data_IF_703214896034
#
_entry.id   IF_703214896034
#
_cell.length_a   1.000
_cell.length_b   1.000
_cell.length_c   1.000
_cell.angle_alpha   90.00
_cell.angle_beta   90.00
_cell.angle_gamma   90.00
#
_symmetry.space_group_name_H-M   'P 1'
#
loop_
_entity.id
_entity.type
_entity.pdbx_description
1 polymer ?
#
# COMPACT_ATOMS: atom_id res chain seq x y z
N UNK A 1 13.38 -47.50 8.19
CA UNK A 1 14.03 -47.08 6.92
C UNK A 1 13.47 -46.76 5.70
N UNK A 2 14.26 -45.74 5.37
CA UNK A 2 13.46 -44.97 3.75
C UNK A 2 14.56 -43.94 3.39
N UNK A 3 14.55 -44.55 2.31
CA UNK A 3 15.71 -44.04 1.23
C UNK A 3 15.40 -42.68 0.92
N UNK A 4 16.62 -41.93 0.91
CA UNK A 4 16.36 -40.27 -0.10
C UNK A 4 16.15 -40.38 -1.32
N UNK A 5 15.53 -40.20 -2.38
CA UNK A 5 15.45 -39.80 -3.41
C UNK A 5 16.45 -38.36 -3.83
N UNK A 6 17.32 -38.45 -4.70
CA UNK A 6 18.32 -37.56 -5.00
C UNK A 6 17.54 -36.95 -6.18
N UNK A 7 17.49 -35.01 -6.03
CA UNK A 7 17.10 -34.45 -7.30
C UNK A 7 18.22 -33.55 -7.98
N UNK A 8 18.61 -34.72 -8.86
CA UNK A 8 19.88 -33.96 -9.83
C UNK A 8 19.20 -32.26 -10.70
N UNK A 9 19.76 -31.36 -9.79
CA UNK A 9 19.76 -30.03 -10.15
C UNK A 9 20.28 -30.13 -11.82
N UNK A 10 19.46 -29.52 -13.33
CA UNK A 10 20.04 -29.54 -14.37
C UNK A 10 20.38 -28.13 -14.42
N UNK A 11 21.76 -27.84 -14.78
CA UNK A 11 22.15 -26.58 -15.08
C UNK A 11 21.43 -26.02 -16.21
N UNK A 12 20.83 -24.89 -16.29
CA UNK A 12 20.52 -24.04 -17.22
C UNK A 12 21.67 -23.33 -18.11
N UNK A 13 21.95 -23.24 -19.23
CA UNK A 13 22.91 -22.44 -19.86
C UNK A 13 22.43 -21.05 -19.78
N UNK A 14 22.90 -19.81 -19.63
CA UNK A 14 22.64 -18.92 -20.12
C UNK A 14 23.73 -18.42 -21.47
N UNK A 15 23.00 -18.45 -22.36
CA UNK A 15 23.53 -18.32 -24.03
C UNK A 15 23.41 -16.63 -24.23
N UNK A 16 24.90 -16.12 -24.11
CA UNK A 16 24.90 -14.82 -24.53
C UNK A 16 24.83 -14.60 -25.96
N UNK A 17 23.62 -13.40 -26.17
CA UNK A 17 23.85 -13.23 -27.67
C UNK A 17 23.78 -11.35 -27.38
N UNK A 18 25.25 -10.75 -28.00
CA UNK A 18 25.26 -9.90 -28.63
C UNK A 18 25.18 -10.08 -30.13
N UNK A 19 24.56 -8.89 -30.73
CA UNK A 19 24.74 -8.87 -32.41
C UNK A 19 23.09 -7.88 -32.85
N UNK A 20 23.51 -6.48 -33.34
CA UNK A 20 23.96 -5.96 -33.81
C UNK A 20 23.30 -4.56 -33.97
N UNK A 21 24.03 -3.32 -34.10
CA UNK A 21 23.72 -2.04 -34.46
C UNK A 21 23.93 -1.91 -36.01
N UNK A 22 23.22 -1.82 -36.70
CA UNK A 22 23.65 -0.86 -37.95
C UNK A 22 21.89 -0.53 -38.57
N UNK A 23 21.75 1.15 -38.90
CA UNK A 23 20.98 1.19 -39.33
C UNK A 23 20.72 2.64 -39.02
N UNK A 24 21.70 3.32 -39.80
CA UNK A 24 21.71 5.24 -39.85
C UNK A 24 20.56 5.57 -40.81
N UNK A 25 19.71 6.71 -40.85
CA UNK A 25 18.46 7.64 -41.67
C UNK A 25 18.13 8.49 -41.24
N UNK A 26 18.51 9.80 -41.11
CA UNK A 26 18.34 11.15 -41.54
C UNK A 26 16.70 11.23 -41.60
N UNK A 27 16.52 12.65 -41.03
CA UNK A 27 15.91 13.63 -41.26
C UNK A 27 16.13 14.60 -39.60
N UNK A 28 16.95 16.26 -39.69
CA UNK A 28 16.76 17.15 -38.79
C UNK A 28 15.69 17.33 -39.13
N UNK A 29 14.87 18.23 -38.58
CA UNK A 29 13.87 18.91 -38.35
C UNK A 29 14.02 19.89 -37.20
N UNK A 30 14.09 21.26 -37.20
CA UNK A 30 14.64 21.88 -36.14
C UNK A 30 13.52 22.51 -35.32
N UNK A 31 13.21 22.45 -34.37
CA UNK A 31 11.59 23.24 -33.77
C UNK A 31 12.14 23.52 -32.08
N UNK A 32 13.33 24.16 -31.57
CA UNK A 32 13.25 24.01 -30.24
C UNK A 32 12.51 25.00 -29.33
N UNK A 33 11.27 24.48 -29.12
CA UNK A 33 10.41 25.28 -28.28
C UNK A 33 10.87 24.69 -27.01
N UNK A 34 11.64 25.67 -25.93
CA UNK A 34 11.81 24.81 -24.34
C UNK A 34 10.74 24.91 -23.91
N UNK A 35 9.84 24.05 -23.57
CA UNK A 35 8.83 23.45 -22.65
C UNK A 35 9.96 23.31 -21.26
N UNK A 36 9.81 24.12 -20.96
CA UNK A 36 9.82 23.50 -19.12
C UNK A 36 9.14 22.59 -18.86
N UNK A 37 8.74 21.34 -19.06
CA UNK A 37 8.61 20.98 -18.79
C UNK A 37 8.95 20.65 -16.72
N UNK A 38 8.13 21.13 -15.79
CA UNK A 38 9.19 20.61 -14.37
C UNK A 38 8.33 19.34 -14.19
N UNK A 39 9.39 18.85 -14.18
CA UNK A 39 9.21 17.15 -14.20
C UNK A 39 8.68 17.69 -12.52
N UNK A 40 7.67 17.08 -11.68
CA UNK A 40 7.56 16.69 -10.49
C UNK A 40 8.43 15.82 -10.28
N UNK A 41 9.63 16.00 -9.59
CA UNK A 41 10.90 14.84 -9.05
C UNK A 41 10.02 13.80 -7.59
N UNK A 42 9.74 12.79 -8.19
CA UNK A 42 9.77 11.80 -6.84
C UNK A 42 10.32 11.97 -5.77
N UNK A 43 9.94 13.00 -4.78
CA UNK A 43 10.89 13.32 -3.47
C UNK A 43 11.28 11.81 -3.11
N UNK A 44 12.62 11.52 -3.51
CA UNK A 44 12.78 10.39 -3.43
C UNK A 44 12.83 10.01 -1.49
N UNK A 45 11.78 9.32 -1.03
CA UNK A 45 11.54 8.89 0.01
C UNK A 45 12.96 9.18 1.24
N UNK A 46 12.65 10.10 1.89
CA UNK A 46 13.90 10.18 3.16
C UNK A 46 13.39 9.09 3.67
N UNK A 47 14.42 8.10 4.14
CA UNK A 47 14.02 6.60 4.22
C UNK A 47 13.90 7.07 5.87
N UNK A 48 14.28 7.73 6.69
CA UNK A 48 13.91 8.22 8.11
C UNK A 48 12.34 8.48 8.47
N UNK A 49 11.71 9.10 7.19
CA UNK A 49 10.14 9.83 7.65
C UNK A 49 9.38 9.43 6.41
N UNK A 50 7.80 9.89 6.77
CA UNK A 50 6.74 9.70 5.83
C UNK A 50 6.24 10.98 5.29
N UNK A 51 6.18 10.76 4.11
CA UNK A 51 5.47 11.83 3.00
C UNK A 51 4.51 11.59 3.55
N UNK A 52 3.44 12.89 3.08
CA UNK A 52 2.02 12.70 3.01
C UNK A 52 1.05 11.79 2.08
N UNK A 53 1.72 11.31 0.97
CA UNK A 53 1.35 10.31 0.27
C UNK A 53 1.30 9.04 1.05
N UNK A 54 2.68 8.59 1.53
CA UNK A 54 3.12 7.56 2.12
C UNK A 54 2.02 7.10 3.48
N UNK A 55 2.04 8.46 4.65
CA UNK A 55 1.05 8.44 5.56
C UNK A 55 -0.46 8.21 4.98
N UNK A 56 -0.71 8.61 4.22
CA UNK A 56 -2.34 8.35 3.05
C UNK A 56 -2.36 6.87 2.90
N UNK A 57 -1.59 6.39 2.68
CA UNK A 57 -1.09 4.89 2.06
C UNK A 57 -1.32 4.28 3.43
N UNK A 58 -0.86 4.48 4.13
CA UNK A 58 -0.80 3.69 5.85
C UNK A 58 -2.09 4.02 6.68
N UNK A 59 -2.60 5.02 6.57
CA UNK A 59 -3.80 5.68 6.48
C UNK A 59 -5.39 4.12 5.88
N UNK A 60 -4.95 4.35 4.81
CA UNK A 60 -6.04 3.42 3.83
C UNK A 60 -5.49 2.15 4.03
N UNK A 61 -4.21 1.60 4.42
CA UNK A 61 -4.10 0.39 4.67
C UNK A 61 -4.90 0.04 6.37
N UNK A 62 -4.67 1.00 7.18
CA UNK A 62 -5.16 0.53 8.73
C UNK A 62 -6.58 0.58 8.71
N UNK A 63 -7.33 1.85 7.37
CA UNK A 63 -8.74 1.34 7.47
C UNK A 63 -8.71 -0.25 7.22
N UNK A 64 -8.41 -0.75 6.17
CA UNK A 64 -8.65 -2.03 5.59
C UNK A 64 -8.65 -2.99 6.66
N UNK A 65 -7.56 -2.57 7.72
CA UNK A 65 -6.85 -3.78 8.63
C UNK A 65 -8.39 -3.89 9.76
N UNK A 66 -8.82 -2.48 10.42
CA UNK A 66 -9.47 -2.22 10.56
C UNK A 66 -10.82 -2.78 10.56
N UNK A 67 -11.54 -2.51 9.38
CA UNK A 67 -12.93 -3.14 8.90
C UNK A 67 -11.96 -4.98 8.37
N UNK A 68 -11.58 -5.31 8.59
CA UNK A 68 -11.02 -6.78 8.13
C UNK A 68 -11.13 -7.29 9.58
N UNK A 69 -10.98 -7.18 10.61
CA UNK A 69 -10.60 -7.46 12.10
C UNK A 69 -11.82 -7.23 12.98
N UNK A 70 -12.88 -6.56 12.69
CA UNK A 70 -13.99 -5.82 12.69
C UNK A 70 -15.10 -6.82 12.50
N UNK A 71 -15.18 -7.56 10.80
CA UNK A 71 -15.84 -7.91 10.31
C UNK A 71 -15.41 -10.12 10.79
N UNK A 72 -13.77 -10.13 10.87
CA UNK A 72 -13.54 -11.11 11.52
C UNK A 72 -14.69 -11.67 12.88
N UNK A 73 -14.69 -10.24 13.96
CA UNK A 73 -14.75 -10.46 15.75
C UNK A 73 -16.40 -10.51 15.28
N UNK A 74 -17.16 -10.12 14.59
CA UNK A 74 -18.24 -10.08 14.35
C UNK A 74 -18.73 -11.69 13.88
N UNK A 75 -18.14 -11.77 12.88
CA UNK A 75 -18.41 -13.45 12.38
C UNK A 75 -18.36 -14.45 13.66
N UNK A 76 -16.91 -13.96 14.56
CA UNK A 76 -16.95 -14.71 15.64
C UNK A 76 -18.04 -14.93 16.87
N UNK A 77 -18.75 -13.49 16.78
CA UNK A 77 -20.01 -13.04 17.75
C UNK A 77 -21.47 -13.31 17.32
N UNK A 78 -21.46 -14.46 15.60
CA UNK A 78 -22.52 -14.98 15.16
C UNK A 78 -23.37 -14.05 14.59
N UNK A 79 -22.38 -12.45 13.74
CA UNK A 79 -22.82 -11.68 13.31
C UNK A 79 -22.14 -11.65 11.56
N UNK A 80 -22.76 -12.50 10.51
CA UNK A 80 -22.18 -11.78 9.54
C UNK A 80 -21.98 -10.75 8.42
N UNK A 81 -20.54 -9.41 8.80
CA UNK A 81 -20.46 -8.41 7.73
C UNK A 81 -19.75 -8.63 7.03
N UNK A 82 -19.49 -10.23 6.35
CA UNK A 82 -18.45 -10.36 5.34
C UNK A 82 -19.22 -9.83 3.73
N UNK A 83 -20.27 -9.40 3.79
CA UNK A 83 -20.63 -9.11 2.35
C UNK A 83 -20.11 -7.70 2.20
N UNK A 84 -20.58 -7.41 3.28
CA UNK A 84 -20.13 -5.38 2.80
C UNK A 84 -18.58 -5.17 3.23
N UNK A 85 -17.39 -5.94 3.63
CA UNK A 85 -16.19 -5.85 3.82
C UNK A 85 -15.84 -5.87 2.12
N UNK A 86 -16.69 -7.24 1.52
CA UNK A 86 -16.02 -7.70 0.32
C UNK A 86 -16.44 -6.83 -0.95
N UNK A 87 -17.29 -5.92 -0.72
CA UNK A 87 -17.62 -4.90 -1.38
C UNK A 87 -16.58 -3.76 -1.31
N UNK A 88 -16.22 -3.42 -0.06
CA UNK A 88 -15.54 -2.34 -0.10
C UNK A 88 -14.09 -2.33 -0.67
N UNK A 89 -13.56 -4.03 -0.60
CA UNK A 89 -12.27 -4.76 -0.67
C UNK A 89 -12.45 -4.30 -2.87
N UNK A 90 -13.20 -5.38 -2.66
CA UNK A 90 -13.36 -5.24 -4.26
C UNK A 90 -13.72 -3.92 -5.25
N UNK A 91 -14.70 -2.65 -4.76
CA UNK A 91 -14.39 -1.85 -5.75
C UNK A 91 -13.64 -1.08 -5.48
N UNK A 92 -12.92 -0.95 -4.27
CA UNK A 92 -11.73 -0.02 -4.38
C UNK A 92 -10.25 -0.61 -4.49
N UNK A 93 -10.39 -2.06 -5.36
CA UNK A 93 -9.13 -2.75 -5.90
C UNK A 93 -7.99 -2.28 -6.06
N UNK A 94 -8.22 -1.63 -7.02
CA UNK A 94 -7.16 -0.73 -7.59
C UNK A 94 -6.09 0.30 -6.62
N UNK A 95 -7.02 0.96 -5.79
CA UNK A 95 -6.58 1.81 -4.77
C UNK A 95 -5.74 1.79 -3.49
N UNK A 96 -6.46 -0.14 -3.22
CA UNK A 96 -6.06 -0.72 -2.15
C UNK A 96 -4.49 -1.63 -2.44
N UNK A 97 -4.59 -1.55 -3.62
CA UNK A 97 -3.34 -2.42 -4.19
C UNK A 97 -2.26 -1.04 -4.79
N UNK A 98 -2.36 0.66 -5.32
CA UNK A 98 -1.54 1.38 -5.38
C UNK A 98 -1.40 1.70 -4.08
N UNK A 99 -1.76 1.83 -2.64
CA UNK A 99 -1.52 1.97 -1.57
C UNK A 99 -0.88 0.83 -0.85
N UNK A 100 -0.70 -0.04 -1.23
CA UNK A 100 -0.03 -0.98 -0.35
C UNK A 100 1.51 -1.18 -1.69
N UNK A 101 1.62 -0.94 -2.44
CA UNK A 101 2.70 -0.44 -3.40
C UNK A 101 3.31 0.65 -3.01
N UNK A 102 2.59 1.91 -2.59
CA UNK A 102 3.36 3.10 -1.63
C UNK A 102 4.63 2.26 -0.61
N UNK A 103 3.61 1.75 0.29
CA UNK A 103 4.00 0.96 1.37
C UNK A 103 5.65 0.00 1.38
N UNK A 104 5.22 -0.99 0.51
CA UNK A 104 5.96 -1.73 0.26
C UNK A 104 7.66 -0.98 -0.25
N UNK A 105 7.35 0.01 -0.80
CA UNK A 105 8.46 0.69 -1.60
C UNK A 105 9.40 1.90 -0.41
N UNK A 106 8.42 2.33 0.15
CA UNK A 106 8.70 2.75 1.53
C UNK A 106 9.22 2.24 2.60
N UNK A 107 8.99 0.68 3.08
CA UNK A 107 9.57 -0.17 3.72
C UNK A 107 11.29 -0.53 2.94
N UNK A 108 10.94 -0.94 1.34
CA UNK A 108 12.62 -1.51 1.00
C UNK A 108 13.21 -0.63 0.89
N UNK A 109 12.98 1.35 1.04
CA UNK A 109 14.15 2.00 0.93
C UNK A 109 14.31 2.45 2.27
N UNK A 110 13.37 2.02 3.51
CA UNK A 110 13.92 2.68 4.98
C UNK A 110 15.09 1.37 5.32
N UNK A 111 14.67 -0.02 5.38
CA UNK A 111 14.97 -1.12 5.89
C UNK A 111 15.76 -2.12 4.79
N UNK A 112 15.77 -1.83 3.19
CA UNK A 112 16.80 -2.34 2.41
C UNK A 112 16.44 -3.90 2.45
N UNK A 113 17.45 -5.02 2.46
CA UNK A 113 16.59 -6.36 2.66
C UNK A 113 15.52 -6.73 3.71
N UNK A 114 15.48 -6.26 4.64
CA UNK A 114 14.76 -6.38 5.33
C UNK A 114 13.37 -5.94 5.51
N UNK A 115 12.92 -4.85 4.52
CA UNK A 115 11.84 -4.56 4.30
C UNK A 115 10.86 -5.61 4.01
N UNK A 116 10.50 -6.08 3.41
CA UNK A 116 9.58 -7.49 3.10
C UNK A 116 8.87 -7.55 4.68
N UNK A 117 10.23 -8.41 6.01
CA UNK A 117 10.02 -8.52 7.22
C UNK A 117 9.38 -7.45 7.56
N UNK A 118 9.66 -6.05 7.76
CA UNK A 118 9.58 -5.13 8.25
C UNK A 118 8.12 -4.53 7.58
N UNK A 119 7.38 -4.46 6.43
CA UNK A 119 6.45 -4.19 5.83
C UNK A 119 5.29 -5.69 6.35
N UNK A 120 5.69 -6.56 6.58
CA UNK A 120 4.80 -7.94 7.27
C UNK A 120 4.91 -7.36 8.87
N UNK A 121 5.48 -7.05 9.23
CA UNK A 121 5.44 -6.58 10.55
C UNK A 121 4.16 -5.58 11.37
N UNK A 122 4.75 -4.66 10.31
CA UNK A 122 3.56 -3.69 10.35
C UNK A 122 2.29 -3.82 9.77
N UNK A 123 2.10 -4.38 8.90
CA UNK A 123 0.41 -4.88 8.61
C UNK A 123 -0.28 -6.34 9.83
N UNK A 124 0.93 -6.67 10.45
CA UNK A 124 0.56 -7.47 11.48
C UNK A 124 0.30 -6.38 12.70
N UNK A 125 0.65 -5.34 12.99
CA UNK A 125 0.71 -4.45 13.98
C UNK A 125 -0.68 -3.94 14.00
N UNK A 126 -1.33 -3.30 12.65
CA UNK A 126 -2.38 -2.74 12.19
C UNK A 126 -3.45 -3.93 12.82
N UNK A 127 -3.69 -4.82 12.39
CA UNK A 127 -4.41 -6.18 12.72
C UNK A 127 -4.19 -6.46 14.07
N UNK A 128 -3.38 -6.35 15.12
CA UNK A 128 -3.35 -6.52 16.49
C UNK A 128 -4.08 -5.06 17.09
N UNK A 129 -4.02 -4.46 16.71
CA UNK A 129 -4.15 -3.09 17.21
C UNK A 129 -5.88 -3.10 16.87
N UNK A 130 -6.54 -3.68 16.82
CA UNK A 130 -7.99 -3.63 16.98
C UNK A 130 -8.73 -5.19 17.23
N UNK A 131 -7.71 -6.44 16.70
CA UNK A 131 -8.22 -7.52 17.75
C UNK A 131 -8.89 -7.96 18.88
N UNK A 132 -8.37 -6.59 19.99
CA UNK A 132 -9.31 -7.21 20.99
C UNK A 132 -10.15 -5.52 21.95
N UNK A 133 -10.85 -5.15 20.91
CA UNK A 133 -12.03 -4.28 21.05
C UNK A 133 -13.23 -4.90 21.02
N UNK A 134 -14.01 -4.05 21.44
CA UNK A 134 -15.53 -4.54 22.29
C UNK A 134 -16.20 -4.89 21.16
N UNK A 135 -16.77 -5.76 21.10
CA UNK A 135 -18.07 -6.63 20.20
C UNK A 135 -19.42 -6.57 20.26
N UNK A 136 -20.46 -5.68 19.75
CA UNK A 136 -21.72 -6.23 20.00
C UNK A 136 -22.40 -5.61 18.85
N UNK A 137 -23.98 -6.11 19.00
CA UNK A 137 -24.88 -5.68 18.09
C UNK A 137 -24.67 -4.58 16.90
N UNK A 138 -24.63 -3.56 17.83
CA UNK A 138 -24.39 -1.95 17.32
C UNK A 138 -22.95 -2.03 16.42
N UNK A 139 -22.04 -1.90 17.26
CA UNK A 139 -20.17 -2.65 16.87
C UNK A 139 -20.56 -3.05 15.34
N UNK A 140 -21.54 -4.24 15.16
CA UNK A 140 -21.41 -4.94 13.98
C UNK A 140 -22.30 -4.69 12.90
N UNK A 141 -23.09 -3.85 13.24
CA UNK A 141 -24.00 -3.08 12.10
C UNK A 141 -22.93 -1.59 11.69
N UNK A 142 -22.83 -0.79 12.60
CA UNK A 142 -21.40 0.05 12.53
C UNK A 142 -20.40 0.04 11.78
N UNK A 143 -19.90 -0.95 11.57
CA UNK A 143 -18.87 -1.79 10.59
C UNK A 143 -19.61 -2.07 9.50
N UNK A 144 -20.86 -2.74 9.32
CA UNK A 144 -21.44 -3.27 7.89
C UNK A 144 -21.45 -1.24 7.34
N UNK A 145 -22.17 -0.58 7.83
CA UNK A 145 -22.71 0.39 7.25
C UNK A 145 -21.09 1.61 6.90
N UNK A 146 -19.99 1.02 7.54
CA UNK A 146 -18.72 1.78 7.33
C UNK A 146 -18.12 0.91 6.37
N UNK A 147 -18.34 -0.19 6.17
CA UNK A 147 -17.87 -0.55 4.90
C UNK A 147 -18.52 -0.65 3.59
N UNK A 148 -19.61 0.02 3.81
CA UNK A 148 -20.76 -0.48 2.89
C UNK A 148 -20.46 1.23 1.72
N UNK A 149 -20.34 2.77 3.18
CA UNK A 149 -19.56 3.88 2.90
C UNK A 149 -18.28 3.72 2.40
N UNK A 150 -17.10 3.31 2.47
CA UNK A 150 -16.18 2.93 2.10
C UNK A 150 -16.13 1.88 0.58
N UNK A 151 -17.09 1.65 0.51
CA UNK A 151 -17.66 0.53 -1.32
C UNK A 151 -18.05 2.02 -2.07
N UNK A 152 -19.00 2.93 -1.79
CA UNK A 152 -19.33 3.91 -2.33
C UNK A 152 -18.02 5.01 -2.75
N UNK A 153 -16.85 5.01 -1.96
CA UNK A 153 -15.84 5.69 -2.13
C UNK A 153 -15.33 5.55 -3.81
N UNK A 154 -15.70 4.01 -4.35
CA UNK A 154 -15.37 3.76 -5.49
C UNK A 154 -13.76 4.56 -6.30
N UNK A 155 -13.04 3.83 -5.48
CA UNK A 155 -11.67 4.16 -5.52
C UNK A 155 -10.93 5.46 -4.82
N UNK A 156 -11.89 6.53 -4.62
CA UNK A 156 -11.44 7.76 -4.27
C UNK A 156 -10.97 7.92 -3.06
N UNK A 157 -9.43 7.65 -2.83
CA UNK A 157 -8.43 7.87 -1.64
C UNK A 157 -9.04 9.28 -0.67
N UNK A 158 -9.59 10.25 -1.48
CA UNK A 158 -9.98 11.47 -0.07
C UNK A 158 -11.17 11.28 0.73
N UNK A 159 -12.18 10.11 0.12
CA UNK A 159 -13.52 9.98 1.03
C UNK A 159 -12.98 8.89 1.53
N UNK A 160 -11.82 7.64 1.06
CA UNK A 160 -11.44 6.96 2.24
C UNK A 160 -10.66 7.04 3.48
N UNK A 161 -9.55 8.32 3.06
CA UNK A 161 -8.87 9.06 4.34
C UNK A 161 -10.17 9.90 5.42
N UNK A 162 -11.09 10.39 4.55
CA UNK A 162 -11.75 10.82 5.55
C UNK A 162 -13.12 9.70 6.64
N UNK A 163 -12.93 8.41 5.67
CA UNK A 163 -13.56 7.30 6.50
C UNK A 163 -12.87 6.91 7.76
N UNK A 164 -11.08 6.87 7.28
CA UNK A 164 -10.56 6.56 8.19
C UNK A 164 -10.08 7.38 9.33
N UNK A 165 -10.14 8.75 9.23
CA UNK A 165 -10.23 9.68 9.82
C UNK A 165 -11.52 9.21 11.52
N UNK A 166 -12.86 9.33 10.90
CA UNK A 166 -13.42 8.97 11.29
C UNK A 166 -14.13 8.00 12.41
N UNK A 167 -12.95 6.83 12.07
CA UNK A 167 -13.42 5.54 12.54
C UNK A 167 -12.34 5.79 13.55
N UNK A 168 -10.70 6.27 13.58
CA UNK A 168 -9.72 6.81 13.94
C UNK A 168 -8.68 5.69 13.69
N UNK A 169 -8.89 5.31 12.27
CA UNK A 169 -7.43 4.75 11.37
C UNK A 169 -6.27 5.67 11.81
N UNK A 170 -5.66 5.91 12.94
CA UNK A 170 -3.98 6.28 12.59
C UNK A 170 -2.92 5.43 12.94
N UNK A 171 -2.17 4.81 11.93
CA UNK A 171 -1.15 4.04 12.24
C UNK A 171 -0.23 4.88 12.85
N UNK A 172 0.72 3.56 13.90
CA UNK A 172 2.24 4.45 14.09
C UNK A 172 2.85 4.27 13.00
N UNK A 173 3.33 5.28 12.26
CA UNK A 173 4.53 4.96 10.99
C UNK A 173 5.60 5.14 12.13
N UNK A 174 6.65 4.38 11.50
CA UNK A 174 7.87 3.71 11.94
C UNK A 174 9.13 4.97 11.31
N UNK A 175 9.39 5.58 12.14
CA UNK A 175 10.57 6.93 11.90
C UNK A 175 9.54 8.34 11.96
N UNK A 176 7.51 8.13 12.34
CA UNK A 176 7.29 9.55 12.16
C UNK A 176 7.08 9.94 10.97
N UNK A 177 6.24 11.03 11.01
CA UNK A 177 6.13 11.56 9.52
C UNK A 177 6.88 13.01 9.06
N UNK A 178 7.70 13.42 7.69
CA UNK A 178 8.59 14.13 7.55
C UNK A 178 8.00 15.65 7.68
N UNK A 179 9.03 16.36 8.50
CA UNK A 179 8.94 17.56 9.17
C UNK A 179 8.56 18.23 7.87
N UNK A 180 7.40 19.41 7.76
CA UNK A 180 7.38 20.35 7.18
C UNK A 180 8.65 21.18 6.88
N UNK A 181 8.64 21.50 5.23
CA UNK A 181 9.88 22.27 5.14
C UNK A 181 9.48 23.49 4.82
N UNK A 182 9.41 24.76 5.14
CA UNK A 182 8.98 25.86 4.64
C UNK A 182 10.83 26.52 3.68
N UNK A 183 10.69 26.63 2.63
CA UNK A 183 12.20 27.07 2.13
C UNK A 183 11.42 28.46 1.88
N UNK A 184 12.10 29.42 2.61
CA UNK A 184 11.91 30.80 2.31
C UNK A 184 12.48 31.49 1.30
N UNK A 185 12.00 31.73 0.37
CA UNK A 185 12.29 32.37 -1.06
C UNK A 185 13.40 33.73 -0.06
N UNK A 186 14.38 33.58 -0.75
CA UNK A 186 14.94 34.65 -0.69
C UNK A 186 15.15 35.50 -1.90
#
# INVERSE_FOLDING_TARGET
MRKPRSRTRKRVRVDDGVIGMTGLGTKLAAGIGLVAIAMAQPALADAGCWNSEQAAAARVRDLQSRLMVATLRCKAFGIDVLAPYNSFVTVNRETLQAANGVLKAQFAAGFGSEGESAYDRFTTSLANQYGADATTDQICAETADAALEAAEAGGDVTRLLAIAERLGAAPELPGGACPIRFSAAR
#
